data_IF_821855890408
#
_entry.id   IF_821855890408
#
_cell.length_a   1.000
_cell.length_b   1.000
_cell.length_c   1.000
_cell.angle_alpha   90.00
_cell.angle_beta   90.00
_cell.angle_gamma   90.00
#
_symmetry.space_group_name_H-M   'P 1'
#
loop_
_entity.id
_entity.type
_entity.pdbx_description
1 polymer ?
#
# COMPACT_ATOMS: atom_id res chain seq x y z
N UNK A 1 29.28 9.33 -7.21
CA UNK A 1 28.14 8.65 -8.29
C UNK A 1 26.97 9.91 -8.10
N UNK A 2 26.66 10.17 -8.87
CA UNK A 2 25.67 10.97 -8.84
C UNK A 2 24.00 10.77 -9.17
N UNK A 3 23.16 10.89 -8.26
CA UNK A 3 21.42 10.49 -8.44
C UNK A 3 20.80 10.89 -8.18
N UNK A 4 19.18 11.02 -9.11
CA UNK A 4 18.17 11.77 -9.26
C UNK A 4 17.78 10.49 -8.41
N UNK A 5 16.64 11.31 -7.20
CA UNK A 5 15.87 10.61 -6.19
C UNK A 5 14.62 10.53 -7.04
N UNK A 6 13.61 10.01 -7.70
CA UNK A 6 12.15 9.96 -8.11
C UNK A 6 11.08 9.21 -6.64
N UNK A 7 10.44 10.29 -6.39
CA UNK A 7 9.57 10.18 -5.45
C UNK A 7 10.16 11.34 -4.38
N UNK A 8 9.40 12.39 -4.26
CA UNK A 8 9.50 13.11 -2.85
C UNK A 8 8.35 13.22 -2.17
N UNK A 9 8.44 12.09 -1.23
CA UNK A 9 7.40 11.76 0.53
C UNK A 9 8.62 11.99 1.39
N UNK A 10 7.18 12.64 2.28
CA UNK A 10 7.72 12.57 3.84
C UNK A 10 8.37 11.04 3.96
N UNK A 11 7.50 9.82 3.58
CA UNK A 11 8.14 8.76 3.61
C UNK A 11 9.79 8.43 2.73
N UNK A 12 9.86 9.21 1.98
CA UNK A 12 10.95 9.21 1.63
C UNK A 12 12.16 9.40 2.11
N UNK A 13 11.95 10.39 3.25
CA UNK A 13 12.92 11.41 4.16
C UNK A 13 13.75 9.72 4.93
N UNK A 14 13.34 8.74 5.53
CA UNK A 14 14.28 7.88 5.72
C UNK A 14 15.11 7.07 4.64
N UNK A 15 14.48 6.56 3.64
CA UNK A 15 15.29 6.06 2.81
C UNK A 15 16.29 7.26 2.18
N UNK A 16 16.04 8.58 2.03
CA UNK A 16 16.48 9.62 1.16
C UNK A 16 18.58 9.98 2.35
N UNK A 17 17.97 9.66 3.60
CA UNK A 17 19.42 9.05 4.69
C UNK A 17 20.20 8.53 4.49
N UNK A 18 19.70 7.30 4.16
CA UNK A 18 20.59 5.99 3.39
C UNK A 18 21.04 6.31 2.11
N UNK A 19 20.55 7.17 0.96
CA UNK A 19 21.20 7.18 -0.11
C UNK A 19 22.14 8.48 -0.43
N UNK A 20 21.98 9.45 0.84
CA UNK A 20 22.88 10.48 0.66
C UNK A 20 24.21 10.20 1.36
N UNK A 21 24.02 8.94 2.25
CA UNK A 21 25.42 8.26 2.72
C UNK A 21 26.32 7.69 1.38
N UNK A 22 26.10 7.58 0.48
CA UNK A 22 26.42 6.82 -1.19
C UNK A 22 26.17 7.53 -2.12
N UNK A 23 25.68 8.41 -2.13
CA UNK A 23 25.08 9.30 -3.48
C UNK A 23 25.22 10.51 -3.23
N UNK A 24 25.57 11.49 -4.37
CA UNK A 24 25.43 13.21 -4.71
C UNK A 24 24.32 12.82 -5.62
N UNK A 25 23.65 13.89 -4.65
CA UNK A 25 21.89 13.66 -5.05
C UNK A 25 21.82 14.86 -5.61
N UNK A 26 21.28 15.28 -7.17
CA UNK A 26 21.20 16.26 -7.82
C UNK A 26 19.88 16.76 -7.89
N UNK A 27 19.07 15.92 -8.14
CA UNK A 27 17.84 16.59 -7.88
C UNK A 27 16.74 15.66 -7.45
N UNK A 28 16.09 15.92 -6.55
CA UNK A 28 14.66 14.99 -6.78
C UNK A 28 13.58 15.30 -7.65
N UNK A 29 12.51 14.62 -8.04
CA UNK A 29 12.28 14.00 -9.30
C UNK A 29 10.54 13.69 -8.49
N UNK A 30 9.25 14.40 -8.94
CA UNK A 30 8.06 13.90 -8.61
C UNK A 30 6.92 14.48 -9.59
N UNK A 31 5.86 13.81 -10.11
CA UNK A 31 4.75 14.07 -11.07
C UNK A 31 4.13 14.88 -10.38
N UNK A 32 4.08 15.08 -9.18
CA UNK A 32 3.23 16.04 -8.15
C UNK A 32 4.05 17.92 -9.04
N UNK A 33 3.47 18.30 -9.56
CA UNK A 33 3.48 20.04 -10.08
C UNK A 33 3.61 20.48 -8.25
N UNK A 34 2.83 20.33 -7.64
CA UNK A 34 2.68 20.76 -6.35
C UNK A 34 3.98 20.64 -5.35
N UNK A 35 4.59 19.30 -5.35
CA UNK A 35 5.86 19.48 -4.62
C UNK A 35 6.87 19.73 -5.40
N UNK A 36 7.00 20.48 -6.57
CA UNK A 36 8.21 20.86 -7.58
C UNK A 36 8.81 22.54 -6.98
N UNK A 37 9.79 22.70 -7.60
CA UNK A 37 10.59 23.89 -6.66
C UNK A 37 11.53 23.96 -5.65
N UNK A 38 11.68 24.40 -4.61
CA UNK A 38 13.16 24.11 -3.51
C UNK A 38 12.20 22.67 -2.65
N UNK A 39 13.45 21.43 -2.98
CA UNK A 39 13.51 20.49 -2.05
C UNK A 39 14.15 20.52 -0.81
N UNK A 40 14.45 18.98 -0.64
CA UNK A 40 14.83 19.10 0.84
C UNK A 40 16.78 19.42 1.01
N UNK A 41 17.00 19.84 2.10
CA UNK A 41 18.50 20.51 2.09
C UNK A 41 18.86 20.92 0.47
N UNK A 42 18.24 21.76 0.12
CA UNK A 42 18.87 22.99 -0.99
C UNK A 42 18.56 22.43 -2.30
N UNK A 43 18.49 21.09 -2.45
CA UNK A 43 18.58 20.26 -3.23
C UNK A 43 16.90 19.97 -4.42
N UNK A 44 16.80 20.61 -5.32
CA UNK A 44 16.00 21.03 -6.28
C UNK A 44 14.69 19.50 -6.64
N UNK A 45 13.50 20.20 -6.47
CA UNK A 45 12.13 18.74 -6.96
C UNK A 45 11.99 18.94 -8.13
N UNK A 46 12.13 18.50 -9.48
CA UNK A 46 11.84 18.92 -10.67
C UNK A 46 11.04 18.00 -11.03
N UNK A 47 10.45 18.71 -12.46
CA UNK A 47 9.46 17.81 -12.80
C UNK A 47 10.32 16.44 -14.00
N UNK A 48 9.50 15.38 -14.25
CA UNK A 48 10.72 13.94 -14.49
C UNK A 48 11.16 14.74 -16.29
N UNK A 49 10.43 15.46 -16.69
CA UNK A 49 10.78 16.67 -18.39
C UNK A 49 12.03 17.13 -17.98
N UNK A 50 12.45 17.34 -16.38
CA UNK A 50 13.87 17.86 -16.79
C UNK A 50 14.97 16.76 -16.44
N UNK A 51 14.74 15.45 -16.42
CA UNK A 51 16.02 14.82 -16.30
C UNK A 51 16.74 15.00 -17.29
N UNK A 52 16.28 14.67 -18.25
CA UNK A 52 17.65 15.22 -19.68
C UNK A 52 18.91 16.28 -19.42
N UNK A 53 18.41 17.57 -18.69
CA UNK A 53 19.06 18.62 -18.83
C UNK A 53 19.93 18.43 -17.43
N UNK A 54 19.98 17.36 -16.73
CA UNK A 54 20.66 16.85 -15.55
C UNK A 54 21.96 15.99 -15.75
N UNK A 55 23.09 16.33 -14.95
CA UNK A 55 23.96 15.34 -15.27
C UNK A 55 23.99 14.33 -13.87
N UNK A 56 23.48 12.94 -14.42
CA UNK A 56 23.37 11.55 -13.49
C UNK A 56 23.95 10.68 -14.00
N UNK A 57 24.04 9.91 -12.84
CA UNK A 57 24.78 8.56 -13.52
C UNK A 57 23.12 7.10 -13.43
N UNK A 58 22.86 7.46 -12.24
CA UNK A 58 21.77 6.82 -12.09
C UNK A 58 20.32 7.35 -11.21
N UNK A 59 19.24 6.65 -11.41
CA UNK A 59 17.82 7.05 -11.01
C UNK A 59 17.33 6.30 -9.77
N UNK A 60 17.16 6.68 -8.66
CA UNK A 60 16.39 5.55 -7.67
C UNK A 60 15.04 6.00 -7.70
N UNK A 61 14.68 5.18 -7.74
CA UNK A 61 12.86 4.86 -6.85
C UNK A 61 12.80 4.81 -5.82
N UNK A 62 11.85 5.51 -5.06
CA UNK A 62 11.49 5.50 -3.49
C UNK A 62 10.16 5.84 -3.00
N UNK A 63 9.28 5.64 -4.17
CA UNK A 63 8.13 5.20 -4.15
C UNK A 63 7.41 3.99 -3.99
N UNK A 64 7.61 3.32 -3.06
CA UNK A 64 6.72 2.10 -3.15
C UNK A 64 5.18 1.95 -3.78
N UNK A 65 4.50 3.08 -3.72
CA UNK A 65 2.87 2.69 -4.25
C UNK A 65 3.47 3.42 -5.75
N UNK A 66 4.07 3.87 -6.16
CA UNK A 66 4.22 4.26 -7.37
C UNK A 66 5.52 3.37 -8.17
N UNK A 67 6.04 2.23 -7.93
CA UNK A 67 7.33 2.05 -8.04
C UNK A 67 7.16 1.55 -10.09
N UNK A 68 6.03 0.67 -10.34
CA UNK A 68 6.11 0.26 -11.65
C UNK A 68 5.81 1.36 -12.17
N UNK A 69 5.20 2.25 -12.08
CA UNK A 69 4.29 3.48 -12.74
C UNK A 69 5.51 4.26 -13.28
N UNK A 70 6.34 4.62 -11.94
CA UNK A 70 7.85 5.31 -12.70
C UNK A 70 8.40 4.68 -12.85
N UNK A 71 8.99 3.14 -12.85
CA UNK A 71 9.86 2.50 -13.51
C UNK A 71 9.64 2.18 -15.47
N UNK A 72 7.92 2.55 -15.46
CA UNK A 72 7.77 2.48 -16.78
C UNK A 72 7.66 3.62 -17.47
N UNK A 73 6.94 4.86 -17.14
CA UNK A 73 7.48 5.86 -17.05
C UNK A 73 8.62 6.23 -17.74
N UNK A 74 10.14 6.15 -17.05
CA UNK A 74 11.41 6.34 -17.25
C UNK A 74 12.02 5.60 -18.45
N UNK A 75 11.17 4.28 -18.09
CA UNK A 75 11.55 3.56 -19.59
C UNK A 75 11.02 3.99 -21.06
N UNK A 76 9.94 4.61 -20.88
CA UNK A 76 8.94 4.91 -21.93
C UNK A 76 9.82 6.40 -22.51
N UNK A 77 10.29 7.17 -21.58
CA UNK A 77 11.28 8.26 -21.97
C UNK A 77 12.73 7.83 -22.19
N UNK A 78 12.77 6.82 -22.55
CA UNK A 78 14.40 6.30 -23.02
C UNK A 78 15.34 6.01 -22.09
N UNK A 79 15.08 6.31 -20.56
CA UNK A 79 15.96 5.75 -19.53
C UNK A 79 16.41 4.14 -19.64
N UNK A 80 17.58 4.39 -19.85
CA UNK A 80 18.38 2.75 -19.75
C UNK A 80 17.96 2.12 -18.61
N UNK A 81 17.16 1.16 -18.74
CA UNK A 81 16.91 -0.17 -17.60
C UNK A 81 18.09 -0.06 -16.18
N UNK A 82 19.39 -0.70 -16.90
CA UNK A 82 20.71 -0.38 -16.08
C UNK A 82 20.63 1.08 -15.32
N UNK A 83 20.22 2.15 -15.76
CA UNK A 83 19.99 3.09 -14.72
C UNK A 83 19.29 3.30 -13.66
N UNK A 84 18.33 2.25 -13.72
CA UNK A 84 17.21 2.48 -12.65
C UNK A 84 16.91 1.65 -11.58
N UNK A 85 17.33 2.31 -10.65
CA UNK A 85 17.25 1.51 -9.01
C UNK A 85 16.13 1.23 -8.38
N UNK A 86 15.66 0.33 -8.46
CA UNK A 86 14.63 0.18 -7.77
C UNK A 86 14.72 -0.70 -5.93
N UNK A 87 16.28 -0.93 -5.35
CA UNK A 87 16.65 -1.73 -4.44
C UNK A 87 15.92 -1.45 -3.16
N UNK A 88 15.62 -0.04 -2.77
CA UNK A 88 15.34 0.60 -1.74
C UNK A 88 14.15 0.50 -1.82
N UNK A 89 13.18 -0.19 -2.44
CA UNK A 89 11.80 -0.08 -2.21
C UNK A 89 11.46 -1.54 -2.14
N UNK A 90 11.99 -2.30 -3.28
CA UNK A 90 12.07 -3.94 -3.77
C UNK A 90 11.38 -4.89 -2.89
N UNK A 91 11.98 -4.78 -1.53
CA UNK A 91 11.82 -5.51 -0.37
C UNK A 91 10.50 -5.27 0.05
N UNK A 92 9.90 -4.20 0.35
CA UNK A 92 8.51 -3.46 0.45
C UNK A 92 7.27 -4.53 -0.42
N UNK A 93 7.62 -4.01 -1.95
CA UNK A 93 6.98 -4.35 -2.98
C UNK A 93 6.69 -6.06 -3.38
N UNK A 94 8.40 -6.19 -3.99
CA UNK A 94 8.34 -7.49 -4.15
C UNK A 94 7.94 -8.81 -3.46
N UNK A 95 8.11 -9.15 -2.13
CA UNK A 95 7.51 -10.17 -1.28
C UNK A 95 6.23 -10.14 -1.33
N UNK A 96 5.09 -8.70 -0.84
CA UNK A 96 4.28 -8.75 -0.88
C UNK A 96 3.21 -9.30 -2.26
N UNK A 97 3.69 -9.21 -3.69
CA UNK A 97 2.91 -9.63 -4.40
C UNK A 97 3.46 -11.22 -4.47
N UNK A 98 4.51 -11.05 -4.47
CA UNK A 98 4.85 -12.78 -4.54
C UNK A 98 4.03 -13.62 -3.24
N UNK A 99 4.06 -13.20 -2.25
CA UNK A 99 3.10 -13.94 -1.07
C UNK A 99 1.18 -13.74 -2.04
N UNK A 100 1.04 -12.65 -2.10
CA UNK A 100 -0.61 -13.16 -3.08
C UNK A 100 -0.18 -14.19 -4.02
N UNK A 101 0.85 -14.29 -4.79
CA UNK A 101 0.36 -15.22 -5.54
C UNK A 101 0.77 -16.54 -5.57
N UNK A 102 1.62 -16.81 -4.56
CA UNK A 102 1.78 -18.01 -3.87
C UNK A 102 1.03 -18.75 -2.94
N UNK A 103 0.13 -17.47 -2.69
CA UNK A 103 -1.36 -17.99 -1.63
C UNK A 103 -2.47 -18.41 -2.44
N UNK A 104 -2.92 -17.61 -3.38
CA UNK A 104 -3.60 -17.84 -4.17
C UNK A 104 -3.44 -19.06 -4.72
N UNK A 105 -2.08 -19.66 -5.22
CA UNK A 105 -2.05 -21.34 -6.01
C UNK A 105 -2.43 -22.37 -4.30
N UNK A 106 -2.04 -22.34 -3.34
CA UNK A 106 -2.35 -22.92 -2.21
C UNK A 106 -3.87 -22.80 -2.30
N UNK A 107 -4.71 -21.39 -2.12
CA UNK A 107 -6.05 -21.67 -2.09
C UNK A 107 -6.72 -22.24 -3.33
N UNK A 108 -6.29 -22.25 -4.56
CA UNK A 108 -6.68 -23.09 -5.61
C UNK A 108 -6.66 -24.84 -4.80
N UNK A 109 -5.18 -24.63 -4.99
CA UNK A 109 -4.92 -26.14 -4.83
C UNK A 109 -5.78 -27.10 -3.58
N UNK A 110 -6.32 -26.31 -2.92
CA UNK A 110 -6.79 -26.56 -1.56
C UNK A 110 -8.57 -26.92 -1.98
N UNK A 111 -9.34 -25.99 -3.41
CA UNK A 111 -10.26 -26.33 -3.54
C UNK A 111 -10.85 -24.93 -2.09
N UNK A 112 -10.53 -24.00 -1.87
CA UNK A 112 -10.87 -23.07 -0.71
C UNK A 112 -11.41 -21.85 -1.44
N UNK A 113 -12.98 -21.98 -1.03
CA UNK A 113 -13.77 -21.00 -2.22
C UNK A 113 -13.83 -19.82 -0.96
N UNK A 114 -14.10 -18.57 -1.48
CA UNK A 114 -14.35 -17.16 -0.84
C UNK A 114 -14.19 -16.04 -1.64
N UNK A 115 -15.19 -14.88 -1.67
CA UNK A 115 -14.33 -13.83 -1.87
C UNK A 115 -12.87 -13.31 -1.87
N UNK A 116 -12.48 -12.04 -1.88
CA UNK A 116 -11.02 -11.39 -1.81
C UNK A 116 -11.48 -9.95 -1.72
N UNK A 117 -10.76 -9.18 -0.60
CA UNK A 117 -11.29 -7.80 -0.47
C UNK A 117 -9.78 -6.87 0.43
N UNK A 118 -9.36 -5.94 -0.74
CA UNK A 118 -8.68 -4.78 -0.08
C UNK A 118 -9.38 -3.42 0.63
N UNK A 119 -9.13 -3.09 2.14
CA UNK A 119 -10.08 -2.31 2.64
C UNK A 119 -8.47 -1.13 2.92
N UNK A 120 -8.74 0.29 2.24
CA UNK A 120 -7.39 1.03 2.10
C UNK A 120 -6.58 0.59 0.54
N UNK A 121 -7.33 1.06 -0.54
CA UNK A 121 -6.82 0.55 -1.92
C UNK A 121 -6.22 1.96 -2.51
N UNK A 122 -6.38 3.02 -2.39
CA UNK A 122 -5.88 4.16 -2.63
C UNK A 122 -6.03 4.13 -4.16
N UNK A 123 -4.39 3.93 -5.07
CA UNK A 123 -4.52 4.30 -6.55
C UNK A 123 -4.55 2.27 -7.07
N UNK A 124 -4.91 1.78 -6.07
CA UNK A 124 -5.21 0.15 -6.53
C UNK A 124 -4.19 -0.86 -7.12
N UNK A 125 -3.02 -0.45 -6.66
CA UNK A 125 -1.71 -0.82 -7.06
C UNK A 125 -1.75 -2.39 -6.79
N UNK A 126 -2.01 -2.61 -5.45
CA UNK A 126 -2.04 -3.99 -4.91
C UNK A 126 -3.34 -4.67 -5.07
N UNK A 127 -4.42 -4.19 -5.32
CA UNK A 127 -5.46 -4.48 -5.40
C UNK A 127 -5.86 -4.92 -7.05
N UNK A 128 -5.04 -4.69 -7.99
CA UNK A 128 -4.82 -4.79 -9.17
C UNK A 128 -4.11 -6.78 -8.89
N UNK A 129 -3.11 -6.72 -8.36
CA UNK A 129 -2.31 -7.68 -8.17
C UNK A 129 -3.01 -8.88 -7.69
N UNK A 130 -3.78 -8.78 -6.56
CA UNK A 130 -5.33 -9.59 -6.14
C UNK A 130 -6.17 -10.00 -6.99
N UNK A 131 -6.30 -8.96 -7.99
CA UNK A 131 -7.24 -9.48 -9.12
C UNK A 131 -7.01 -10.21 -9.96
N UNK A 132 -4.98 -10.55 -10.61
CA UNK A 132 -4.55 -11.27 -11.11
C UNK A 132 -4.86 -12.41 -11.24
N UNK A 133 -4.06 -12.34 -9.65
CA UNK A 133 -3.93 -13.73 -9.20
C UNK A 133 -5.50 -14.45 -8.31
N UNK A 134 -6.34 -13.75 -8.34
CA UNK A 134 -7.76 -14.28 -8.21
C UNK A 134 -8.67 -13.99 -9.41
N UNK A 135 -8.55 -14.21 -10.35
CA UNK A 135 -9.57 -13.71 -11.84
C UNK A 135 -10.78 -14.37 -11.84
N UNK A 136 -11.01 -15.37 -10.84
CA UNK A 136 -12.49 -15.81 -10.92
C UNK A 136 -13.40 -15.43 -9.39
N UNK A 137 -12.82 -14.41 -8.44
CA UNK A 137 -13.32 -14.34 -7.52
C UNK A 137 -13.74 -12.91 -7.71
N UNK A 138 -14.43 -12.97 -6.76
CA UNK A 138 -14.92 -11.56 -6.62
C UNK A 138 -14.00 -10.84 -5.60
N UNK A 139 -13.75 -8.99 -6.22
CA UNK A 139 -13.03 -7.90 -5.27
C UNK A 139 -14.06 -7.06 -4.33
N UNK A 140 -13.79 -6.65 -3.57
CA UNK A 140 -14.01 -5.85 -2.17
C UNK A 140 -13.52 -4.89 -2.44
N UNK A 141 -13.68 -3.60 -2.78
CA UNK A 141 -12.66 -2.59 -2.66
C UNK A 141 -12.98 -1.37 -1.53
N UNK A 142 -12.62 -1.03 -0.58
CA UNK A 142 -13.30 -0.39 0.43
C UNK A 142 -12.24 0.95 0.74
N UNK A 143 -12.61 2.39 0.16
CA UNK A 143 -11.62 3.34 0.41
C UNK A 143 -12.86 4.59 0.09
N UNK A 144 -12.26 5.67 1.14
CA UNK A 144 -13.56 6.96 0.87
C UNK A 144 -13.19 7.31 -0.22
N UNK A 145 -11.65 7.00 -1.23
CA UNK A 145 -11.74 7.99 -2.51
C UNK A 145 -11.55 9.72 -1.97
N UNK A 146 -11.40 9.72 -0.67
CA UNK A 146 -11.05 11.39 -0.22
C UNK A 146 -9.95 11.45 0.55
N UNK A 147 -9.74 10.24 0.76
CA UNK A 147 -7.92 10.29 1.77
C UNK A 147 -8.79 10.06 2.90
N UNK A 148 -7.42 10.00 3.80
CA UNK A 148 -8.21 9.75 5.69
C UNK A 148 -8.82 11.02 6.14
N UNK A 149 -9.94 10.00 6.85
CA UNK A 149 -11.21 10.46 7.41
C UNK A 149 -10.57 11.44 8.97
N UNK A 150 -11.37 12.43 8.87
CA UNK A 150 -11.03 13.65 9.95
C UNK A 150 -11.46 12.45 11.50
N UNK A 151 -12.26 11.89 11.65
CA UNK A 151 -13.09 11.27 12.64
C UNK A 151 -11.33 10.14 12.97
N UNK A 152 -11.27 9.43 11.82
CA UNK A 152 -9.31 8.53 12.58
C UNK A 152 -8.86 9.43 12.90
N UNK A 153 -8.13 10.09 12.02
CA UNK A 153 -7.59 11.34 12.48
C UNK A 153 -7.23 11.78 13.82
N UNK A 154 -8.25 12.26 14.35
CA UNK A 154 -8.33 12.76 16.20
C UNK A 154 -8.15 11.36 16.85
N UNK A 155 -8.53 10.19 16.18
CA UNK A 155 -7.91 9.30 17.52
C UNK A 155 -6.41 9.31 17.22
N UNK A 156 -6.07 9.08 16.53
CA UNK A 156 -4.52 8.89 15.65
C UNK A 156 -3.70 10.22 16.43
N UNK A 157 -4.23 11.56 16.61
CA UNK A 157 -3.45 12.36 17.25
C UNK A 157 -3.57 12.58 18.99
N UNK A 158 -4.59 11.94 19.67
CA UNK A 158 -5.18 11.84 20.45
C UNK A 158 -3.96 10.51 21.15
N UNK A 159 -3.90 9.19 20.28
CA UNK A 159 -3.33 8.30 20.89
C UNK A 159 -1.46 8.14 20.52
N UNK A 160 -0.92 9.55 19.59
CA UNK A 160 0.45 9.46 19.33
C UNK A 160 0.22 8.33 18.51
N UNK A 161 -0.13 8.04 17.82
CA UNK A 161 -0.42 6.75 16.58
C UNK A 161 0.59 7.42 15.50
N UNK A 162 0.39 8.28 15.27
CA UNK A 162 0.62 9.14 13.38
C UNK A 162 0.92 10.21 13.45
N UNK A 163 1.96 10.87 12.52
CA UNK A 163 1.57 12.47 12.08
C UNK A 163 0.09 12.40 11.03
N UNK A 164 -0.66 11.34 10.81
CA UNK A 164 -1.49 11.17 9.89
C UNK A 164 -2.65 12.71 9.63
N UNK A 165 -2.50 13.44 8.75
CA UNK A 165 -3.39 14.55 8.03
C UNK A 165 -5.04 14.04 7.67
N UNK A 166 -6.29 14.78 8.00
CA UNK A 166 -7.20 14.39 7.16
C UNK A 166 -7.46 14.73 5.61
N UNK A 167 -7.41 14.03 4.57
CA UNK A 167 -7.77 14.27 3.23
C UNK A 167 -5.88 14.28 2.64
N UNK A 168 -5.30 13.45 3.80
CA UNK A 168 -4.07 12.55 2.94
C UNK A 168 -3.99 11.25 2.02
N UNK A 169 -3.19 11.64 1.26
CA UNK A 169 -3.69 9.92 -0.27
C UNK A 169 -4.44 10.22 -0.73
N UNK A 170 -5.42 11.36 -0.58
CA UNK A 170 -6.87 11.63 -1.67
C UNK A 170 -6.73 11.77 -3.54
N UNK A 171 -5.58 11.47 -4.08
CA UNK A 171 -5.13 11.36 -5.26
C UNK A 171 -5.61 9.93 -5.78
N UNK A 172 -6.88 9.94 -6.17
CA UNK A 172 -7.04 8.67 -6.31
C UNK A 172 -8.66 8.59 -6.85
N UNK A 173 -9.13 7.72 -7.45
CA UNK A 173 -10.25 7.70 -8.07
C UNK A 173 -10.92 6.51 -8.23
N UNK A 174 -12.27 6.14 -8.08
CA UNK A 174 -12.89 4.78 -8.27
C UNK A 174 -12.45 4.37 -9.77
N UNK A 175 -12.65 5.32 -10.75
CA UNK A 175 -12.66 5.48 -12.10
C UNK A 175 -10.36 4.67 -12.23
N UNK A 176 -9.41 4.83 -11.77
CA UNK A 176 -8.57 5.22 -11.65
C UNK A 176 -8.21 3.99 -11.48
N UNK A 177 -8.63 3.30 -10.17
CA UNK A 177 -8.48 1.79 -9.53
C UNK A 177 -9.06 1.01 -10.68
N UNK A 178 -10.56 0.90 -11.27
CA UNK A 178 -10.86 0.22 -11.61
C UNK A 178 -9.85 -0.13 -13.37
N UNK A 179 -9.37 1.23 -14.00
CA UNK A 179 -8.84 1.05 -15.23
C UNK A 179 -7.58 0.12 -15.12
N UNK A 180 -6.84 0.06 -13.73
CA UNK A 180 -5.61 -0.99 -13.27
C UNK A 180 -6.02 -2.66 -13.04
N UNK A 181 -7.52 -2.92 -13.24
CA UNK A 181 -7.64 -4.15 -12.60
C UNK A 181 -7.77 -4.78 -14.20
N UNK A 182 -7.17 -6.29 -14.31
CA UNK A 182 -7.22 -6.88 -15.12
C UNK A 182 -8.34 -7.66 -15.28
N UNK A 183 -9.26 -7.91 -14.51
CA UNK A 183 -10.64 -8.10 -14.07
C UNK A 183 -11.53 -7.55 -13.32
N UNK A 184 -11.85 -6.28 -14.26
CA UNK A 184 -12.56 -4.91 -13.68
C UNK A 184 -14.16 -5.58 -13.15
N UNK A 185 -14.42 -6.48 -13.97
CA UNK A 185 -15.91 -7.07 -13.69
C UNK A 185 -15.99 -7.84 -12.40
N UNK A 186 -15.18 -8.05 -12.05
CA UNK A 186 -14.98 -9.21 -10.65
C UNK A 186 -15.56 -8.14 -9.34
N UNK A 187 -14.90 -6.78 -9.96
CA UNK A 187 -13.96 -5.83 -8.93
C UNK A 187 -15.78 -4.91 -8.19
N UNK A 188 -15.89 -4.99 -7.20
CA UNK A 188 -16.54 -4.35 -6.40
C UNK A 188 -16.64 -3.05 -5.58
N UNK A 189 -16.65 -1.72 -6.02
CA UNK A 189 -16.28 -0.93 -5.32
C UNK A 189 -17.11 -0.66 -3.92
N UNK A 190 -16.25 -0.33 -2.88
CA UNK A 190 -17.53 -0.08 -1.83
C UNK A 190 -16.72 1.87 -1.26
N UNK A 191 -16.97 2.53 -2.02
CA UNK A 191 -16.84 3.89 -1.62
C UNK A 191 -17.44 4.61 0.06
N UNK A 192 -16.88 5.37 0.50
CA UNK A 192 -17.15 6.08 1.87
C UNK A 192 -16.21 5.60 2.94
N UNK A 193 -16.70 5.67 4.36
CA UNK A 193 -16.24 5.37 5.26
C UNK A 193 -16.15 4.41 5.72
N UNK A 194 -15.41 3.22 5.97
CA UNK A 194 -15.25 2.48 6.68
C UNK A 194 -15.44 2.14 8.64
N UNK A 195 -16.64 1.54 8.73
CA UNK A 195 -17.10 0.35 8.73
C UNK A 195 -18.23 0.50 7.79
N UNK A 196 -18.93 1.75 7.25
CA UNK A 196 -20.29 2.13 7.27
C UNK A 196 -20.54 1.39 5.56
N UNK A 197 -19.45 1.17 5.22
CA UNK A 197 -20.10 1.05 3.89
C UNK A 197 -19.62 -0.93 3.93
N UNK A 198 -20.09 -1.30 5.03
CA UNK A 198 -19.95 -2.79 5.35
C UNK A 198 -21.09 -3.10 5.16
N UNK A 199 -22.56 -2.53 4.66
CA UNK A 199 -23.76 -3.18 4.82
C UNK A 199 -24.20 -3.89 4.20
N UNK A 200 -25.10 -4.99 4.23
CA UNK A 200 -25.40 -5.93 3.03
C UNK A 200 -24.42 -6.58 2.80
N UNK A 201 -23.43 -7.21 3.29
CA UNK A 201 -22.27 -7.90 2.88
C UNK A 201 -22.24 -9.04 3.91
N UNK A 202 -22.48 -10.52 3.30
CA UNK A 202 -22.90 -11.35 4.11
C UNK A 202 -21.73 -12.57 3.33
N UNK A 203 -21.46 -12.16 2.74
CA UNK A 203 -20.19 -13.03 1.81
C UNK A 203 -19.21 -13.46 2.29
N UNK A 204 -18.33 -14.88 2.64
CA UNK A 204 -17.41 -15.53 3.05
C UNK A 204 -16.31 -14.93 2.20
N UNK A 205 -14.93 -14.92 2.64
CA UNK A 205 -13.52 -14.42 2.02
C UNK A 205 -12.56 -15.45 2.35
N UNK A 206 -11.78 -15.82 1.51
CA UNK A 206 -10.22 -16.38 1.71
C UNK A 206 -9.23 -15.60 1.68
N UNK A 207 -8.94 -14.22 0.95
CA UNK A 207 -8.28 -13.62 1.33
C UNK A 207 -8.66 -12.03 1.04
N UNK A 208 -7.87 -11.42 2.74
CA UNK A 208 -8.31 -9.60 2.83
C UNK A 208 -7.26 -9.09 3.60
N UNK A 209 -6.52 -7.87 2.40
CA UNK A 209 -5.92 -6.93 2.84
C UNK A 209 -6.35 -6.09 3.32
N UNK A 210 -6.00 -5.64 4.53
CA UNK A 210 -6.06 -4.14 5.12
C UNK A 210 -5.17 -3.27 5.26
N UNK A 211 -5.24 -2.40 4.53
CA UNK A 211 -4.17 -0.98 4.17
C UNK A 211 -4.73 -0.08 4.09
N UNK A 212 -5.38 0.69 5.69
CA UNK A 212 -5.88 1.51 5.97
C UNK A 212 -5.23 2.50 6.96
N UNK A 213 -3.77 1.96 7.05
CA UNK A 213 -2.85 2.78 8.12
C UNK A 213 -3.16 3.55 9.45
N UNK A 214 -4.44 3.57 9.65
CA UNK A 214 -4.75 3.84 10.93
C UNK A 214 -5.40 2.86 11.46
N UNK A 215 -5.33 3.48 13.09
CA UNK A 215 -5.40 2.30 14.51
C UNK A 215 -7.21 2.05 14.03
N UNK A 216 -8.28 3.11 14.35
CA UNK A 216 -9.48 3.08 13.93
C UNK A 216 -9.74 2.04 13.24
N UNK A 217 -9.42 2.37 11.38
CA UNK A 217 -9.91 1.61 10.36
C UNK A 217 -9.55 0.34 10.51
N UNK A 218 -8.52 0.43 10.62
CA UNK A 218 -8.07 -1.35 11.40
C UNK A 218 -8.58 -2.23 11.78
N UNK A 219 -9.04 -1.70 13.22
CA UNK A 219 -9.37 -2.88 14.33
C UNK A 219 -11.14 -2.91 13.39
N UNK A 220 -11.35 -1.92 12.98
CA UNK A 220 -13.16 -2.18 12.53
C UNK A 220 -13.30 -3.08 11.44
N UNK A 221 -11.94 -3.41 10.86
CA UNK A 221 -11.66 -3.83 9.43
C UNK A 221 -11.31 -5.21 9.94
N UNK A 222 -11.19 -5.94 11.22
CA UNK A 222 -10.19 -7.01 11.95
C UNK A 222 -11.88 -7.58 12.65
N UNK A 223 -12.65 -6.45 12.77
CA UNK A 223 -13.89 -6.97 13.20
C UNK A 223 -14.85 -7.42 12.68
N UNK A 224 -14.58 -6.94 11.42
CA UNK A 224 -15.85 -7.00 10.26
C UNK A 224 -15.27 -8.59 9.36
N UNK A 225 -13.97 -8.50 9.31
CA UNK A 225 -13.73 -9.56 8.45
C UNK A 225 -13.05 -10.89 9.12
N UNK A 226 -12.60 -10.70 9.84
CA UNK A 226 -12.39 -12.12 10.95
C UNK A 226 -13.48 -13.27 10.89
N UNK A 227 -14.45 -12.53 11.34
CA UNK A 227 -16.34 -13.65 11.34
C UNK A 227 -16.43 -14.03 10.29
N UNK A 228 -16.07 -13.38 8.94
CA UNK A 228 -16.64 -13.83 7.85
C UNK A 228 -15.18 -14.54 7.04
N UNK A 229 -14.01 -14.45 7.39
CA UNK A 229 -12.93 -15.53 6.96
C UNK A 229 -13.39 -16.50 6.73
N UNK A 230 -13.26 -17.61 5.49
CA UNK A 230 -13.48 -19.21 5.62
C UNK A 230 -12.12 -19.54 6.77
N UNK A 231 -12.14 -21.37 6.67
CA UNK A 231 -11.03 -22.11 7.49
C UNK A 231 -10.02 -21.78 6.43
N UNK A 232 -8.84 -21.48 6.68
CA UNK A 232 -7.31 -21.44 6.18
C UNK A 232 -7.24 -20.20 5.45
N UNK A 233 -8.41 -19.47 5.82
CA UNK A 233 -8.03 -18.36 5.12
C UNK A 233 -7.56 -16.88 5.48
N UNK A 234 -7.00 -16.25 4.91
CA UNK A 234 -5.87 -15.04 5.93
C UNK A 234 -6.23 -13.62 5.64
N UNK A 235 -5.67 -12.95 6.82
CA UNK A 235 -6.30 -11.34 6.18
C UNK A 235 -4.57 -10.90 6.51
N UNK A 236 -4.01 -9.86 5.63
CA UNK A 236 -2.82 -9.49 6.00
C UNK A 236 -3.03 -8.08 6.30
N UNK A 237 -1.80 -7.70 6.96
CA UNK A 237 -2.45 -6.00 7.61
C UNK A 237 -1.05 -5.10 7.34
N UNK A 238 -1.06 -4.29 6.62
CA UNK A 238 -0.20 -3.09 6.43
C UNK A 238 0.06 -2.44 7.29
N UNK A 239 1.23 -2.18 7.34
CA UNK A 239 2.17 -0.51 8.01
C UNK A 239 2.54 -1.37 9.62
N UNK A 240 1.83 -2.64 9.88
CA UNK A 240 2.32 -3.22 11.23
C UNK A 240 4.18 -2.99 11.72
N UNK A 241 4.81 -2.91 10.64
CA UNK A 241 5.96 -2.95 11.34
C UNK A 241 6.58 -1.15 10.76
N UNK A 242 5.47 -0.67 10.05
CA UNK A 242 5.96 0.68 10.04
C UNK A 242 5.97 1.83 11.09
N UNK A 243 6.98 2.40 10.89
CA UNK A 243 6.93 3.45 12.06
C UNK A 243 6.66 4.67 11.61
N UNK A 244 5.96 5.95 12.75
CA UNK A 244 4.58 6.60 12.50
C UNK A 244 3.30 5.89 11.98
N UNK A 245 2.96 4.80 12.17
CA UNK A 245 1.57 4.02 12.00
C UNK A 245 1.89 3.08 13.10
N UNK A 246 1.75 3.33 14.57
CA UNK A 246 1.94 2.46 15.76
C UNK A 246 0.04 2.31 15.75
N UNK A 247 -0.95 2.76 15.42
CA UNK A 247 -1.54 3.05 15.65
C UNK A 247 -2.54 1.27 14.97
N UNK A 248 -1.60 0.67 13.80
CA UNK A 248 -2.21 -0.54 13.11
C UNK A 248 -1.39 -1.99 14.43
N UNK A 249 -0.83 -1.71 14.48
CA UNK A 249 0.07 -2.66 16.12
C UNK A 249 -1.01 -2.80 17.08
N UNK A 250 -1.43 -1.39 17.55
CA UNK A 250 -2.73 -1.50 18.51
C UNK A 250 -3.96 -2.10 18.46
N UNK A 251 -4.11 -1.94 17.14
CA UNK A 251 -5.23 -2.26 16.64
C UNK A 251 -5.39 -3.78 16.66
N UNK A 252 -4.59 -4.59 15.95
CA UNK A 252 -4.36 -5.75 15.99
C UNK A 252 -4.15 -6.81 17.59
N UNK A 253 -3.65 -5.93 18.53
CA UNK A 253 -3.46 -6.66 19.58
C UNK A 253 -4.87 -6.08 20.70
N UNK A 254 -5.54 -4.54 19.99
CA UNK A 254 -6.96 -4.91 20.49
C UNK A 254 -7.63 -5.95 19.99
N UNK A 255 -7.66 -6.07 18.93
CA UNK A 255 -8.70 -7.41 18.49
C UNK A 255 -8.22 -8.62 18.81
N UNK A 256 -6.80 -8.91 19.47
CA UNK A 256 -6.43 -10.34 19.92
C UNK A 256 -7.03 -10.09 20.92
N UNK A 257 -7.08 -9.41 22.03
CA UNK A 257 -7.74 -9.45 23.47
C UNK A 257 -9.11 -9.91 23.08
N UNK A 258 -10.16 -9.06 21.79
CA UNK A 258 -11.41 -9.65 21.87
C UNK A 258 -11.87 -11.31 21.77
N UNK A 259 -11.24 -11.52 20.92
CA UNK A 259 -11.59 -12.75 20.05
C UNK A 259 -10.66 -13.78 21.27
N UNK A 260 -11.75 -15.05 21.07
CA UNK A 260 -11.38 -16.37 21.89
C UNK A 260 -9.99 -17.21 21.35
N UNK A 261 -10.34 -17.21 20.00
CA UNK A 261 -9.34 -17.68 19.21
C UNK A 261 -7.78 -17.20 19.65
N UNK A 262 -6.93 -18.44 19.70
CA UNK A 262 -5.47 -17.78 19.85
C UNK A 262 -4.59 -17.56 18.96
N UNK A 263 -4.93 -16.62 18.18
CA UNK A 263 -4.50 -15.98 16.71
C UNK A 263 -2.76 -15.97 16.93
N UNK A 264 -2.17 -16.44 16.30
CA UNK A 264 -0.59 -16.24 16.32
C UNK A 264 -0.58 -15.30 15.17
N UNK A 265 -0.27 -14.07 15.33
CA UNK A 265 0.05 -13.34 13.63
C UNK A 265 1.96 -13.54 13.35
N UNK A 266 1.93 -13.48 11.74
CA UNK A 266 3.36 -14.00 11.35
C UNK A 266 4.06 -13.09 10.22
N UNK A 267 4.97 -12.43 9.83
CA UNK A 267 4.99 -11.87 8.70
C UNK A 267 5.42 -12.71 7.60
N UNK A 268 5.00 -11.68 6.33
CA UNK A 268 4.53 -11.79 5.54
C UNK A 268 5.82 -11.81 4.30
N UNK A 269 7.39 -10.93 4.73
CA UNK A 269 8.22 -11.14 4.12
C UNK A 269 8.66 -9.77 3.88
N UNK A 270 7.56 -8.53 3.62
CA UNK A 270 8.04 -7.36 2.90
C UNK A 270 8.14 -6.67 3.83
N UNK A 271 8.87 -6.65 5.19
CA UNK A 271 9.50 -6.08 6.27
C UNK A 271 8.05 -4.74 6.68
N UNK A 272 7.30 -5.16 6.49
CA UNK A 272 5.80 -4.22 6.72
C UNK A 272 4.78 -4.80 7.13
N UNK A 273 4.38 -5.66 6.58
CA UNK A 273 3.34 -6.49 6.78
C UNK A 273 3.27 -7.56 8.12
N UNK A 274 2.05 -8.05 8.21
CA UNK A 274 1.90 -8.81 9.14
C UNK A 274 0.60 -9.45 8.88
N UNK A 275 0.50 -11.06 9.13
CA UNK A 275 -1.11 -11.85 8.68
C UNK A 275 -1.14 -12.48 10.28
N UNK A 276 -2.33 -12.73 9.39
CA UNK A 276 -3.26 -13.78 10.74
C UNK A 276 -3.98 -14.80 9.72
N UNK A 277 -4.61 -16.03 10.44
CA UNK A 277 -5.04 -17.08 9.78
C UNK A 277 -6.42 -17.49 10.49
N UNK A 278 -7.28 -17.93 10.07
CA UNK A 278 -8.63 -18.16 10.40
C UNK A 278 -8.26 -19.53 10.64
N UNK A 279 -8.16 -20.05 11.76
CA UNK A 279 -8.39 -21.39 12.38
C UNK A 279 -9.61 -22.07 12.13
#
# INVERSE_FOLDING_TARGET
MRAIVFGATASAETIYEEIKKKYNIVAFVDNDASKQGEGMGGIPIVSPSNIESLFWDEIIIVSTSAMEAIKKQLLEMGIPERKINTRYVDLRVIPRRKFCEDFASVIYSKNIFGCIAEAGVFQGEFAAVMNENFPDRKLYLFDTFEGFDQRDVVIEEKHQYSDAKAGYLNITSEILVLNKMPHPENCIIKKGYFPKTTSGIDEKFCYVNLDMDLYKPTLEGLRFFYPLMVEGGIITIHDYFSQGYEGVNAALEEFMNEVQDNIVPFPIGDNVSIAIQRQ
#
